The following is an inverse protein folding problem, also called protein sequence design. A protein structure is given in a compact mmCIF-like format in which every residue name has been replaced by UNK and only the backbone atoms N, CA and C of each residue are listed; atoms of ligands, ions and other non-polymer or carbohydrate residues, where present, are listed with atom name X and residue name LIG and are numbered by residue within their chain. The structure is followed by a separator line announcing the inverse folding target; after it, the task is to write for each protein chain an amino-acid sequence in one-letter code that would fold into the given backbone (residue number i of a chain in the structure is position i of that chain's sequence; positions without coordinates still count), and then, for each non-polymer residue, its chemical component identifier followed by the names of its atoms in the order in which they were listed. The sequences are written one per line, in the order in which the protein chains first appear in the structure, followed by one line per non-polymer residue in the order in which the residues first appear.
data_IF_791943270615
#
_entry.id   IF_791943270615
#
_cell.length_a   1.000
_cell.length_b   1.000
_cell.length_c   1.000
_cell.angle_alpha   90.00
_cell.angle_beta   90.00
_cell.angle_gamma   90.00
#
_symmetry.space_group_name_H-M   'P 1'
#
loop_
_entity.id
_entity.type
_entity.pdbx_description
1 polymer ?
#
# COMPACT_ATOMS: atom_id res chain seq x y z
N UNK A 1 -22.73 9.48 18.57
CA UNK A 1 -23.91 8.06 19.42
C UNK A 1 -24.09 8.02 17.63
N UNK A 2 -24.19 6.69 17.58
CA UNK A 2 -24.36 5.77 16.50
C UNK A 2 -25.94 6.01 16.09
N UNK A 3 -26.97 7.07 15.54
CA UNK A 3 -28.13 7.21 15.61
C UNK A 3 -28.94 7.78 14.07
N UNK A 4 -29.63 6.89 13.43
CA UNK A 4 -30.15 7.95 12.21
C UNK A 4 -28.58 7.99 11.00
N UNK A 5 -28.56 9.34 10.57
CA UNK A 5 -27.80 9.01 9.20
C UNK A 5 -25.87 9.25 10.09
N UNK A 6 -26.26 9.52 10.96
CA UNK A 6 -24.76 9.50 12.25
C UNK A 6 -24.37 7.80 12.36
N UNK A 7 -25.06 7.17 12.25
CA UNK A 7 -25.03 5.47 12.31
C UNK A 7 -24.24 5.29 10.83
N UNK A 8 -25.21 5.37 9.57
CA UNK A 8 -24.56 5.18 8.44
C UNK A 8 -23.16 5.75 8.24
N UNK A 9 -23.14 7.27 8.26
CA UNK A 9 -21.93 7.83 8.35
C UNK A 9 -20.50 6.81 9.34
N UNK A 10 -20.42 6.83 10.25
CA UNK A 10 -19.99 5.79 11.37
C UNK A 10 -19.31 4.46 10.53
N UNK A 11 -20.01 4.29 9.49
CA UNK A 11 -19.73 2.76 8.93
C UNK A 11 -18.69 3.58 7.55
N UNK A 12 -18.27 4.37 7.27
CA UNK A 12 -17.40 5.01 6.47
C UNK A 12 -17.85 5.35 4.81
N UNK A 13 -17.17 6.17 4.20
CA UNK A 13 -17.88 6.84 3.05
C UNK A 13 -17.82 5.64 1.84
N UNK A 14 -17.56 4.16 2.08
CA UNK A 14 -18.06 3.63 1.41
C UNK A 14 -19.37 2.45 1.47
N UNK A 15 -19.30 2.82 2.72
CA UNK A 15 -20.81 2.16 3.04
C UNK A 15 -21.81 2.96 3.11
N UNK A 16 -21.75 4.29 3.40
CA UNK A 16 -22.71 5.73 3.16
C UNK A 16 -22.93 5.67 1.82
N UNK A 17 -22.08 5.84 0.47
CA UNK A 17 -22.59 5.62 -0.29
C UNK A 17 -22.87 4.95 -0.96
N UNK A 18 -22.69 3.33 -0.68
CA UNK A 18 -23.84 2.17 -0.72
C UNK A 18 -24.91 2.64 -0.65
N UNK A 19 -25.11 3.09 0.78
CA UNK A 19 -26.65 3.30 1.06
C UNK A 19 -27.31 4.19 0.69
N UNK A 20 -26.67 5.11 0.07
CA UNK A 20 -27.45 5.95 -0.67
C UNK A 20 -27.52 6.18 -2.01
N UNK A 21 -26.84 4.87 -2.82
CA UNK A 21 -26.88 5.25 -4.23
C UNK A 21 -26.18 5.96 -4.97
N UNK A 22 -24.80 6.33 -3.84
CA UNK A 22 -24.10 7.37 -4.74
C UNK A 22 -22.77 6.71 -4.91
N UNK A 23 -22.16 5.37 -4.66
CA UNK A 23 -20.76 5.34 -5.07
C UNK A 23 -20.12 5.52 -5.94
N UNK A 24 -20.33 6.31 -7.02
CA UNK A 24 -19.19 6.96 -8.29
C UNK A 24 -18.91 8.21 -7.38
N UNK A 25 -19.73 8.79 -6.72
CA UNK A 25 -19.34 9.78 -5.99
C UNK A 25 -18.01 9.28 -4.95
N UNK A 26 -17.89 8.25 -4.44
CA UNK A 26 -17.51 7.91 -3.31
C UNK A 26 -15.61 7.93 -3.82
N UNK A 27 -14.77 8.35 -3.18
CA UNK A 27 -13.32 8.36 -3.25
C UNK A 27 -13.10 7.50 -2.12
N UNK A 28 -12.44 6.41 -2.41
CA UNK A 28 -11.87 5.66 -1.57
C UNK A 28 -11.05 4.57 -2.02
N UNK A 29 -10.42 3.97 -1.49
CA UNK A 29 -9.64 2.37 -2.31
C UNK A 29 -9.78 1.30 -1.14
N UNK A 30 -10.34 0.40 -1.42
CA UNK A 30 -10.66 -0.71 -0.18
C UNK A 30 -11.22 -0.11 0.70
N UNK A 31 -12.01 0.76 0.72
CA UNK A 31 -12.85 1.29 2.08
C UNK A 31 -12.29 2.48 2.60
N UNK A 32 -10.89 2.77 2.38
CA UNK A 32 -10.11 4.41 3.23
C UNK A 32 -10.37 5.28 2.40
N UNK A 33 -10.67 6.56 2.47
CA UNK A 33 -10.63 7.57 2.29
C UNK A 33 -8.99 8.40 2.22
N UNK A 34 -8.24 8.51 0.74
CA UNK A 34 -7.29 8.97 0.96
C UNK A 34 -7.03 10.29 1.31
N UNK A 35 -5.64 10.22 1.29
CA UNK A 35 -5.60 12.06 2.26
C UNK A 35 -5.38 13.14 0.98
N UNK A 36 -5.03 14.31 1.35
CA UNK A 36 -4.85 15.56 0.66
C UNK A 36 -4.22 15.53 -0.87
N UNK A 37 -3.17 14.55 -0.68
CA UNK A 37 -2.31 13.89 -1.87
C UNK A 37 -3.03 13.36 -3.07
N UNK A 38 -3.16 14.43 -4.23
CA UNK A 38 -4.48 14.00 -5.44
C UNK A 38 -3.16 13.40 -6.45
N UNK A 39 -3.95 12.18 -6.62
CA UNK A 39 -3.13 11.49 -8.11
C UNK A 39 -3.20 11.34 -9.38
N UNK A 40 -3.89 12.38 -9.69
CA UNK A 40 -4.10 13.52 -10.92
C UNK A 40 -3.01 14.08 -11.11
N UNK A 41 -2.29 14.75 -9.72
CA UNK A 41 -1.03 15.62 -10.02
C UNK A 41 0.08 15.03 -9.49
N UNK A 42 -0.28 13.74 -8.04
CA UNK A 42 1.12 12.77 -7.76
C UNK A 42 0.57 11.88 -8.43
N UNK A 43 0.72 11.33 -9.48
CA UNK A 43 0.55 9.88 -9.84
C UNK A 43 0.97 8.73 -9.05
N UNK A 44 2.59 8.88 -8.60
CA UNK A 44 3.13 7.82 -7.11
C UNK A 44 2.15 7.54 -6.48
N UNK A 45 1.92 8.50 -5.70
CA UNK A 45 0.01 8.58 -5.15
C UNK A 45 -1.12 7.53 -5.82
N UNK A 46 -0.89 7.53 -7.09
CA UNK A 46 -2.04 6.87 -7.25
C UNK A 46 -1.51 5.21 -7.14
N UNK A 47 -0.20 5.12 -7.45
CA UNK A 47 0.27 4.02 -7.23
C UNK A 47 0.32 3.40 -5.78
N UNK A 48 0.57 4.51 -5.06
CA UNK A 48 0.61 3.83 -3.71
C UNK A 48 -0.54 3.53 -2.99
N UNK A 49 -1.78 4.49 -3.27
CA UNK A 49 -3.10 4.57 -3.25
C UNK A 49 -3.74 2.74 -3.53
N UNK A 50 -3.37 2.52 -4.81
CA UNK A 50 -4.26 1.35 -5.15
C UNK A 50 -3.50 -0.39 -4.46
N UNK A 51 -1.71 0.56 -4.65
CA UNK A 51 -1.36 -1.04 -4.12
C UNK A 51 -1.24 -1.06 -2.76
N UNK A 52 -1.52 -0.26 -1.84
CA UNK A 52 -1.36 -0.36 -0.87
C UNK A 52 -2.29 -1.58 0.25
N UNK A 53 -1.53 -2.73 0.82
CA UNK A 53 -2.25 -3.23 1.53
C UNK A 53 -3.59 -3.04 2.65
N UNK A 54 -4.00 -1.69 2.80
CA UNK A 54 -5.48 -1.59 3.43
C UNK A 54 -6.07 -0.43 2.76
N UNK A 55 -5.51 0.21 1.70
CA UNK A 55 -6.62 1.08 1.01
C UNK A 55 -5.93 2.42 0.72
N UNK A 56 -6.12 3.46 0.54
CA UNK A 56 -5.49 4.87 -0.32
C UNK A 56 -4.88 5.10 1.68
N UNK A 57 -3.56 4.80 1.25
CA UNK A 57 -2.70 4.97 2.18
C UNK A 57 -1.22 5.88 1.96
N UNK A 58 -1.21 6.79 2.47
CA UNK A 58 -0.26 7.88 2.07
C UNK A 58 0.95 7.69 2.92
N UNK A 59 1.31 6.64 4.22
CA UNK A 59 2.25 6.63 4.78
C UNK A 59 3.11 5.20 4.17
N UNK A 60 2.32 3.84 3.46
CA UNK A 60 3.47 2.77 2.88
C UNK A 60 4.29 3.70 2.60
N UNK A 61 4.23 4.01 1.70
CA UNK A 61 5.14 3.92 0.74
C UNK A 61 5.14 6.25 0.72
N UNK A 62 4.88 6.82 1.23
CA UNK A 62 5.41 8.05 1.57
C UNK A 62 5.36 8.69 -0.21
N UNK A 63 5.27 8.19 -0.78
CA UNK A 63 5.80 8.47 -2.47
C UNK A 63 5.46 9.26 -3.04
N UNK A 64 4.75 10.75 -2.34
CA UNK A 64 4.15 11.89 -2.57
C UNK A 64 5.46 12.76 -2.51
N UNK A 65 6.83 12.09 -1.69
CA UNK A 65 7.47 12.76 -1.46
C UNK A 65 9.02 13.17 -2.41
N UNK A 66 8.93 12.16 -2.83
CA UNK A 66 10.37 12.43 -4.14
C UNK A 66 9.65 13.31 -5.29
N UNK A 67 7.84 13.04 -5.71
CA UNK A 67 7.78 13.82 -6.41
C UNK A 67 7.25 14.98 -5.96
N UNK A 68 7.12 15.83 -5.10
CA UNK A 68 7.77 16.84 -4.51
C UNK A 68 8.84 16.91 -4.58
N UNK A 69 9.99 16.56 -4.13
CA UNK A 69 11.00 16.80 -4.19
C UNK A 69 11.56 17.02 -5.59
N UNK A 70 10.78 16.32 -6.39
CA UNK A 70 12.03 16.90 -8.14
C UNK A 70 12.57 15.70 -8.39
N UNK A 71 12.41 14.78 -7.70
CA UNK A 71 13.83 13.56 -7.26
C UNK A 71 13.21 12.63 -9.00
N UNK A 72 11.83 12.23 -8.99
CA UNK A 72 11.19 11.74 -9.71
C UNK A 72 9.62 12.80 -10.72
N UNK A 73 9.74 12.68 -11.61
CA UNK A 73 8.75 13.58 -12.48
C UNK A 73 7.26 13.17 -12.49
N UNK A 74 6.57 13.61 -11.52
CA UNK A 74 4.85 12.74 -11.41
C UNK A 74 3.99 12.79 -12.63
N UNK A 75 4.43 13.04 -14.03
CA UNK A 75 4.14 12.49 -15.27
C UNK A 75 5.32 11.46 -16.11
N UNK A 76 6.39 11.17 -15.37
CA UNK A 76 7.13 9.98 -15.40
C UNK A 76 6.66 8.38 -15.58
N UNK A 77 6.59 7.58 -15.97
CA UNK A 77 6.12 6.08 -16.06
C UNK A 77 6.87 5.02 -15.87
N UNK A 78 8.10 5.23 -16.76
CA UNK A 78 9.70 4.56 -16.48
C UNK A 78 10.24 4.50 -15.51
N UNK A 79 10.82 3.45 -14.97
CA UNK A 79 11.59 3.47 -13.59
C UNK A 79 10.78 3.85 -12.22
N UNK A 80 9.61 4.25 -12.50
CA UNK A 80 8.82 4.70 -11.34
C UNK A 80 8.45 3.41 -10.19
N UNK A 81 7.76 2.15 -10.93
CA UNK A 81 7.79 1.35 -10.09
C UNK A 81 8.97 0.37 -9.25
N UNK A 82 10.16 0.93 -9.85
CA UNK A 82 11.20 0.31 -9.22
C UNK A 82 11.91 1.37 -7.98
N UNK A 83 11.24 2.61 -7.99
CA UNK A 83 11.72 3.58 -6.93
C UNK A 83 10.52 3.52 -6.11
N UNK A 84 9.30 3.30 -6.60
CA UNK A 84 8.52 3.05 -5.11
C UNK A 84 8.72 2.26 -4.35
N UNK A 85 8.78 0.98 -5.04
CA UNK A 85 9.05 -0.23 -4.52
C UNK A 85 10.47 -0.43 -3.28
N UNK A 86 11.23 0.20 -3.87
CA UNK A 86 12.62 0.95 -2.81
C UNK A 86 12.03 1.53 -1.75
N UNK A 87 10.82 2.62 -1.79
CA UNK A 87 10.72 3.53 -0.59
C UNK A 87 9.43 2.75 0.34
N UNK A 88 8.80 2.43 -0.55
CA UNK A 88 7.86 1.05 0.14
C UNK A 88 9.09 0.05 1.29
N UNK A 89 9.74 -0.80 0.88
CA UNK A 89 10.39 -1.95 1.32
C UNK A 89 11.48 -1.35 2.80
N UNK A 90 11.64 0.41 2.77
CA UNK A 90 12.18 0.71 3.59
C UNK A 90 11.46 1.43 4.67
N UNK A 91 10.42 1.69 4.24
CA UNK A 91 9.45 2.00 5.22
C UNK A 91 8.74 0.81 6.13
N UNK A 92 8.69 -0.33 5.15
CA UNK A 92 8.35 -1.73 5.93
C UNK A 92 9.11 -1.90 7.01
N UNK A 93 10.81 -1.96 6.87
CA UNK A 93 11.56 -1.78 7.81
C UNK A 93 11.30 -0.91 8.93
N UNK A 94 10.87 0.30 8.76
CA UNK A 94 10.50 1.28 9.72
C UNK A 94 9.69 0.63 10.55
N UNK A 95 8.06 0.05 9.66
CA UNK A 95 7.12 -0.33 10.37
C UNK A 95 7.47 -2.01 11.48
N UNK A 96 8.64 -2.91 10.85
CA UNK A 96 9.09 -3.90 11.34
C UNK A 96 9.86 -3.54 12.82
N UNK A 97 10.51 -2.59 12.65
CA UNK A 97 11.14 -2.10 13.76
C UNK A 97 10.29 -0.85 14.88
N UNK A 98 8.89 -0.96 14.14
CA UNK A 98 8.19 -0.03 14.99
C UNK A 98 8.83 1.40 14.77
N UNK A 99 9.05 1.83 14.26
CA UNK A 99 9.78 3.21 14.17
C UNK A 99 8.94 4.42 13.76
N UNK A 100 8.80 5.17 14.23
CA UNK A 100 8.25 6.80 14.02
C UNK A 100 8.35 6.98 12.32
N UNK A 101 7.31 7.06 11.36
CA UNK A 101 7.54 7.83 10.09
C UNK A 101 7.99 9.09 10.08
N UNK A 102 7.94 9.94 11.04
CA UNK A 102 8.43 11.76 10.81
C UNK A 102 10.27 10.98 10.83
N UNK A 103 10.77 10.21 11.28
CA UNK A 103 11.98 9.99 11.06
C UNK A 103 12.96 9.49 9.96
N UNK A 104 11.49 9.06 8.80
CA UNK A 104 12.23 8.63 7.47
C UNK A 104 13.18 9.50 6.76
N UNK A 105 12.78 10.51 6.76
CA UNK A 105 14.48 11.05 6.04
C UNK A 105 15.67 11.27 6.91
N UNK A 106 15.64 10.94 8.61
CA UNK A 106 16.74 10.70 9.25
C UNK A 106 17.60 9.88 8.91
N UNK A 107 16.57 8.32 9.06
CA UNK A 107 17.39 7.04 9.11
C UNK A 107 17.29 6.48 7.55
N UNK A 108 18.38 6.50 7.00
CA UNK A 108 18.91 6.19 5.69
C UNK A 108 18.84 4.29 5.60
N UNK A 109 19.31 3.57 5.29
CA UNK A 109 19.59 2.34 4.99
C UNK A 109 20.74 1.72 6.19
N UNK A 110 21.55 2.49 5.67
CA UNK A 110 23.10 2.73 6.42
C UNK A 110 22.79 2.95 8.49
N UNK A 111 21.53 3.68 8.42
CA UNK A 111 20.99 3.98 9.99
C UNK A 111 20.71 3.00 10.33
N UNK A 112 19.81 2.02 9.49
CA UNK A 112 18.37 1.34 9.78
C UNK A 112 19.66 -0.13 10.27
N UNK A 113 20.68 0.16 9.45
CA UNK A 113 21.60 -1.50 9.07
C UNK A 113 22.20 -0.96 11.11
N UNK A 114 23.02 -0.24 11.12
CA UNK A 114 23.90 0.19 12.38
C UNK A 114 22.68 0.19 13.61
N UNK A 115 20.96 0.52 13.56
CA UNK A 115 20.64 0.12 14.74
C UNK A 115 20.15 -1.48 14.94
N UNK A 116 19.52 -2.15 13.80
CA UNK A 116 19.76 -3.71 13.69
C UNK A 116 20.38 -4.61 13.88
N UNK A 117 22.22 -4.08 13.68
CA UNK A 117 23.34 -4.55 14.13
C UNK A 117 23.11 -4.66 16.03
N UNK A 118 23.24 -3.04 16.20
CA UNK A 118 23.18 -2.67 17.56
C UNK A 118 22.15 -3.36 18.72
N UNK A 119 21.03 -3.66 17.90
CA UNK A 119 19.90 -3.83 18.79
C UNK A 119 19.55 -5.23 18.90
N UNK A 120 19.76 -6.00 17.63
CA UNK A 120 19.39 -7.64 17.06
C UNK A 120 20.57 -8.61 17.09
N UNK A 121 22.09 -8.03 16.85
CA UNK A 121 23.12 -8.69 16.53
C UNK A 121 22.75 -9.19 14.90
N UNK A 122 22.07 -8.50 14.08
CA UNK A 122 22.33 -9.28 12.81
C UNK A 122 22.87 -8.19 12.12
N UNK A 123 23.53 -8.80 11.49
CA UNK A 123 24.31 -7.83 10.23
C UNK A 123 23.59 -7.60 9.11
N UNK A 124 23.28 -6.73 8.62
CA UNK A 124 21.87 -6.56 7.06
C UNK A 124 22.67 -5.31 6.48
N UNK A 125 22.53 -5.86 4.97
CA UNK A 125 23.08 -4.31 4.19
C UNK A 125 21.50 -4.19 3.82
N UNK A 126 21.87 -2.88 2.87
CA UNK A 126 20.28 -2.72 2.23
C UNK A 126 19.56 -4.09 1.66
N UNK A 127 20.46 -5.13 0.66
CA UNK A 127 19.97 -5.90 0.33
C UNK A 127 19.02 -7.26 1.14
N UNK A 128 19.78 -7.55 1.98
CA UNK A 128 19.09 -8.45 3.06
C UNK A 128 17.74 -7.12 3.76
N UNK A 129 17.53 -6.20 4.44
CA UNK A 129 16.91 -5.41 4.65
C UNK A 129 15.99 -5.18 3.41
N UNK A 130 15.95 -5.41 2.59
CA UNK A 130 15.03 -5.68 1.14
C UNK A 130 14.32 -6.87 0.92
N UNK A 131 14.83 -7.66 1.23
CA UNK A 131 14.58 -9.18 0.74
C UNK A 131 13.33 -9.04 2.58
N UNK A 132 13.65 -9.32 3.24
CA UNK A 132 13.17 -8.91 4.46
C UNK A 132 11.37 -8.27 4.55
N UNK A 133 11.87 -6.55 3.76
CA UNK A 133 10.86 -5.98 3.77
C UNK A 133 9.78 -6.85 2.52
N UNK A 134 10.09 -7.50 1.27
CA UNK A 134 9.77 -7.97 0.08
C UNK A 134 9.05 -9.51 1.03
N UNK A 135 9.56 -10.17 1.96
CA UNK A 135 9.30 -11.20 2.41
C UNK A 135 7.69 -10.73 3.31
N UNK A 136 7.73 -9.30 4.10
CA UNK A 136 6.50 -8.75 5.22
C UNK A 136 5.44 -8.84 4.11
N UNK A 137 5.63 -7.63 2.87
CA UNK A 137 4.59 -7.08 1.80
C UNK A 137 4.26 -8.36 1.55
N UNK A 138 4.93 -9.37 0.83
CA UNK A 138 4.17 -11.07 0.72
C UNK A 138 3.43 -11.44 1.65
N UNK A 139 3.58 -11.64 2.31
CA UNK A 139 3.10 -11.96 3.62
C UNK A 139 1.86 -11.36 4.05
N UNK A 140 1.93 -9.96 3.93
CA UNK A 140 0.80 -8.82 4.00
C UNK A 140 -0.59 -9.35 3.19
N UNK A 141 -0.01 -9.50 1.43
CA UNK A 141 -0.68 -9.50 0.44
C UNK A 141 -1.42 -11.34 0.46
N UNK A 142 -0.37 -12.30 0.82
CA UNK A 142 -0.99 -13.56 0.94
C UNK A 142 -2.27 -13.47 2.10
N UNK A 143 -2.06 -12.96 2.83
CA UNK A 143 -2.81 -12.85 4.27
C UNK A 143 -4.41 -12.08 3.84
N UNK A 144 -3.90 -10.96 2.83
CA UNK A 144 -4.87 -10.22 2.73
C UNK A 144 -5.90 -11.21 1.62
N UNK A 145 -5.30 -11.71 0.89
CA UNK A 145 -6.35 -12.57 -0.73
C UNK A 145 -6.76 -13.98 -0.23
N UNK A 146 -6.26 -14.18 0.97
CA UNK A 146 -7.21 -15.27 1.77
C UNK A 146 -8.33 -14.60 2.77
N UNK A 147 -8.26 -13.30 2.69
CA UNK A 147 -9.65 -12.41 3.71
C UNK A 147 -10.35 -11.66 2.55
N UNK A 148 -10.47 -12.39 1.26
CA UNK A 148 -10.81 -11.80 0.13
C UNK A 148 -10.73 -11.12 -0.61
N UNK A 149 -9.87 -10.45 -0.96
CA UNK A 149 -9.16 -8.74 -1.56
C UNK A 149 -8.58 -9.79 -3.13
N UNK A 150 -9.03 -9.04 -4.14
CA UNK A 150 -9.34 -9.35 -5.31
C UNK A 150 -8.35 -8.20 -5.76
N UNK A 151 -8.07 -8.72 -7.01
CA UNK A 151 -7.44 -7.69 -7.90
C UNK A 151 -8.13 -6.16 -8.24
N UNK A 152 -9.13 -6.51 -8.21
CA UNK A 152 -10.18 -5.47 -8.43
C UNK A 152 -10.26 -4.85 -7.13
N UNK A 153 -10.06 -4.98 -5.98
CA UNK A 153 -9.53 -4.14 -5.16
C UNK A 153 -8.52 -3.15 -5.36
N UNK A 154 -7.73 -3.32 -6.16
CA UNK A 154 -6.40 -2.63 -6.38
C UNK A 154 -6.55 -1.56 -7.09
N UNK A 155 -8.16 -0.72 -7.57
CA UNK A 155 -8.11 0.63 -8.33
C UNK A 155 -8.44 1.29 -7.64
N UNK A 156 -7.94 2.30 -8.48
CA UNK A 156 -8.54 3.97 -7.98
C UNK A 156 -9.97 4.59 -8.35
N UNK A 157 -10.74 4.81 -7.53
CA UNK A 157 -12.05 5.04 -7.63
C UNK A 157 -12.07 5.59 -9.56
N UNK A 158 -13.20 5.45 -9.75
CA UNK A 158 -13.36 6.19 -11.05
C UNK A 158 -13.40 7.22 -11.71
N UNK A 159 -13.61 8.52 -10.63
CA UNK A 159 -13.98 9.70 -10.50
C UNK A 159 -12.01 10.20 -10.84
N UNK A 160 -10.81 9.88 -10.34
CA UNK A 160 -9.73 9.96 -10.61
C UNK A 160 -9.40 9.46 -11.92
N UNK A 161 -9.92 9.26 -12.96
CA UNK A 161 -9.73 8.41 -14.25
C UNK A 161 -10.79 9.40 -15.34
N UNK A 162 -11.94 10.26 -15.01
CA UNK A 162 -12.98 10.89 -15.66
C UNK A 162 -13.19 11.83 -15.39
N UNK A 163 -12.73 12.58 -13.86
CA UNK A 163 -12.79 14.02 -13.48
C UNK A 163 -11.88 14.83 -13.58
N UNK A 164 -11.40 15.13 -14.88
CA UNK A 164 -10.09 16.45 -14.84
C UNK A 164 -10.28 17.33 -13.94
N UNK A 165 -9.04 17.58 -13.18
CA UNK A 165 -8.95 19.03 -12.68
C UNK A 165 -8.96 20.16 -13.76
N UNK A 166 -8.84 21.11 -13.06
CA UNK A 166 -8.86 22.55 -13.80
C UNK A 166 -7.79 22.55 -14.63
N UNK A 167 -6.96 22.44 -14.40
CA UNK A 167 -5.61 22.18 -15.48
C UNK A 167 -5.70 20.83 -16.48
N UNK A 168 -6.93 20.16 -16.21
CA UNK A 168 -6.69 19.31 -17.38
C UNK A 168 -6.63 17.65 -17.07
N UNK A 169 -5.63 17.76 -16.36
CA UNK A 169 -5.31 16.51 -15.18
C UNK A 169 -6.05 15.38 -14.77
N UNK A 170 -5.81 14.10 -15.38
CA UNK A 170 -6.25 12.85 -15.12
C UNK A 170 -5.25 11.90 -14.78
N UNK A 171 -5.47 10.93 -14.36
CA UNK A 171 -4.80 9.65 -14.05
C UNK A 171 -5.29 8.47 -14.96
N UNK A 172 -4.55 8.27 -15.65
CA UNK A 172 -5.45 7.01 -16.43
C UNK A 172 -5.22 5.45 -16.23
N UNK A 173 -5.91 5.06 -16.46
CA UNK A 173 -6.01 3.57 -16.11
C UNK A 173 -4.66 2.92 -16.95
N UNK A 174 -4.18 3.08 -18.03
CA UNK A 174 -2.62 2.56 -18.49
C UNK A 174 -1.51 3.00 -17.57
N UNK A 175 -1.40 4.58 -17.29
CA UNK A 175 -0.59 4.96 -16.28
C UNK A 175 -0.88 3.52 -14.99
N UNK A 176 -1.76 3.22 -14.57
CA UNK A 176 -1.82 2.20 -13.59
C UNK A 176 -1.40 0.90 -13.73
N UNK A 177 -1.33 0.41 -14.78
CA UNK A 177 -1.11 -0.68 -15.05
C UNK A 177 0.30 -0.71 -15.40
N UNK A 178 0.98 0.10 -15.80
CA UNK A 178 2.38 0.09 -15.63
C UNK A 178 2.89 0.22 -14.67
N UNK A 179 2.35 0.59 -13.58
CA UNK A 179 2.77 0.57 -12.21
C UNK A 179 2.52 -0.84 -11.52
N UNK A 180 2.18 -1.44 -11.60
CA UNK A 180 1.92 -2.68 -10.79
C UNK A 180 2.88 -3.53 -10.79
N UNK A 181 3.83 -3.87 -9.88
CA UNK A 181 5.16 -4.59 -9.88
C UNK A 181 4.68 -5.91 -9.89
N UNK A 182 3.66 -6.37 -9.21
CA UNK A 182 3.46 -7.86 -9.06
C UNK A 182 1.95 -8.54 -9.72
N UNK A 183 2.80 -9.64 -10.70
CA UNK A 183 1.74 -10.73 -10.85
C UNK A 183 0.79 -11.07 -9.89
N UNK A 184 -0.19 -11.13 -10.60
CA UNK A 184 -1.24 -11.46 -8.82
C UNK A 184 -1.35 -12.84 -9.24
N UNK A 185 -1.20 -13.74 -10.64
CA UNK A 185 -1.23 -14.94 -10.89
C UNK A 185 0.36 -15.52 -10.04
N UNK A 186 1.06 -14.82 -9.84
CA UNK A 186 2.72 -15.55 -9.25
C UNK A 186 1.90 -15.78 -8.04
N UNK A 187 2.40 -14.42 -7.24
CA UNK A 187 1.67 -14.80 -6.25
C UNK A 187 0.05 -15.59 -5.40
N UNK A 188 -0.79 -16.01 -6.17
CA UNK A 188 -1.63 -16.80 -6.22
C UNK A 188 -0.96 -18.16 -6.25
N UNK A 189 -0.24 -18.63 -7.31
CA UNK A 189 0.30 -19.65 -7.92
C UNK A 189 1.41 -19.91 -6.57
N UNK A 190 1.86 -18.83 -5.72
CA UNK A 190 3.01 -19.25 -4.53
C UNK A 190 2.11 -19.50 -3.02
N UNK A 191 0.61 -18.79 -3.50
CA UNK A 191 -0.03 -19.12 -2.18
C UNK A 191 -0.61 -20.47 -2.23
N UNK A 192 -0.89 -21.38 -3.34
CA UNK A 192 -1.54 -22.24 -3.00
C UNK A 192 -0.75 -23.91 -3.33
N UNK A 193 0.82 -23.40 -3.80
CA UNK A 193 2.05 -24.58 -3.39
C UNK A 193 2.54 -24.34 -2.06
N UNK A 194 2.48 -23.45 -0.96
CA UNK A 194 3.08 -23.04 0.22
C UNK A 194 1.73 -23.39 1.17
N UNK A 195 1.92 -24.71 1.91
CA UNK A 195 1.61 -25.04 3.23
C UNK A 195 2.60 -24.20 3.82
N UNK A 196 2.02 -23.71 4.74
CA UNK A 196 2.29 -22.84 5.50
C UNK A 196 2.51 -24.02 6.64
N UNK A 197 3.83 -24.92 6.63
CA UNK A 197 4.70 -25.43 7.71
C UNK A 197 5.28 -24.45 8.99
N UNK A 198 4.28 -24.09 9.67
CA UNK A 198 4.94 -23.41 10.78
C UNK A 198 6.43 -24.31 11.32
N UNK A 199 7.73 -23.62 11.56
CA UNK A 199 8.72 -23.87 11.80
C UNK A 199 8.71 -24.99 13.27
N UNK A 200 7.20 -24.67 14.12
CA UNK A 200 7.57 -24.62 15.59
C UNK A 200 6.14 -25.76 15.62
N UNK A 201 5.27 -25.95 14.81
CA UNK A 201 4.37 -27.16 14.60
C UNK A 201 2.99 -26.46 15.27
N UNK A 202 3.03 -24.60 15.55
CA UNK A 202 1.67 -23.92 16.29
C UNK A 202 0.38 -24.63 15.28
N UNK A 203 0.11 -25.44 15.25
CA UNK A 203 -1.31 -25.66 13.94
C UNK A 203 -2.21 -26.12 15.41
N UNK A 204 -2.44 -25.19 16.07
CA UNK A 204 -3.53 -24.95 17.29
C UNK A 204 -4.04 -23.70 17.71
N UNK A 205 -4.53 -23.05 17.03
CA UNK A 205 -5.61 -21.94 17.68
C UNK A 205 -6.69 -21.80 16.39
N UNK A 206 -7.75 -22.55 15.75
CA UNK A 206 -8.67 -22.76 15.11
C UNK A 206 -9.84 -23.75 14.66
N UNK A 207 -10.12 -24.26 15.84
CA UNK A 207 -10.97 -25.37 16.11
C UNK A 207 -11.89 -25.52 17.63
N UNK A 208 -12.52 -24.23 17.43
CA UNK A 208 -12.91 -24.90 18.91
C UNK A 208 -13.80 -22.66 19.40
N UNK A 209 -14.57 -23.09 18.05
CA UNK A 209 -16.63 -22.39 18.56
C UNK A 209 -17.13 -21.60 17.28
#
# INVERSE_FOLDING_TARGET
YRRGTGDILARGIKEAAKEWGMEDQAIHVKGLEPAGYDPRVLKGMGLAYGSSDRGACHLRATFYKPELAGIIDPDQIEGKASIFTEWEDRLTIFDTLILCRFYRDLYQWEELATIIEGTTGLKLDKTGMRSIAANVADGTRRFNIREGLKPEDDHLPPRFHRDALESGKVITEEEMKHHHPLEYEELNKKSTDQQFEHPDGINTIRNKH
#
